data_IF_554620135509
#
_entry.id   IF_554620135509
#
_cell.length_a   1.000
_cell.length_b   1.000
_cell.length_c   1.000
_cell.angle_alpha   90.00
_cell.angle_beta   90.00
_cell.angle_gamma   90.00
#
_symmetry.space_group_name_H-M   'P 1'
#
loop_
_entity.id
_entity.type
_entity.pdbx_description
1 polymer ?
#
# COMPACT_ATOMS: atom_id res chain seq x y z
N UNK A 1 -2.55 -24.21 18.36
CA UNK A 1 -2.13 -25.67 18.93
C UNK A 1 -0.74 -25.92 18.99
N UNK A 2 -0.41 -26.91 20.24
CA UNK A 2 0.40 -27.33 21.03
C UNK A 2 1.52 -28.71 20.90
N UNK A 3 2.68 -28.76 20.97
CA UNK A 3 3.30 -29.98 20.91
C UNK A 3 3.34 -30.26 22.12
N UNK A 4 2.96 -31.69 22.61
CA UNK A 4 3.64 -32.34 23.53
C UNK A 4 4.45 -32.89 23.45
N UNK A 5 4.92 -32.19 24.14
CA UNK A 5 6.81 -33.92 24.75
C UNK A 5 7.01 -33.65 26.03
N UNK A 6 6.72 -35.25 26.02
CA UNK A 6 6.86 -35.20 27.44
C UNK A 6 5.86 -34.35 28.77
N UNK A 7 4.61 -34.65 28.48
CA UNK A 7 3.76 -33.26 29.16
C UNK A 7 4.11 -31.84 29.64
N UNK A 8 4.69 -31.90 28.88
CA UNK A 8 5.67 -30.20 28.55
C UNK A 8 4.57 -29.85 26.99
N UNK A 9 3.59 -28.42 27.20
CA UNK A 9 3.15 -28.21 25.84
C UNK A 9 3.61 -26.91 25.78
N UNK A 10 4.11 -27.35 24.61
CA UNK A 10 5.40 -25.95 24.33
C UNK A 10 4.16 -25.24 22.41
N UNK A 11 3.95 -24.37 22.60
CA UNK A 11 3.05 -23.83 22.29
C UNK A 11 3.42 -23.36 20.69
N UNK A 12 2.92 -23.91 19.85
CA UNK A 12 3.52 -24.04 18.29
C UNK A 12 2.77 -22.28 17.55
N UNK A 13 1.99 -22.38 18.19
CA UNK A 13 1.65 -20.77 17.65
C UNK A 13 1.07 -19.98 18.90
N UNK A 14 1.57 -18.50 19.26
CA UNK A 14 1.51 -17.12 20.23
C UNK A 14 0.20 -16.49 19.29
N UNK A 15 -1.09 -16.46 19.31
CA UNK A 15 -1.79 -15.40 19.43
C UNK A 15 -2.07 -14.23 19.83
N UNK A 16 -1.23 -13.60 18.51
CA UNK A 16 -1.26 -12.31 18.93
C UNK A 16 -2.58 -11.06 18.55
N UNK A 17 -2.91 -10.71 19.05
CA UNK A 17 -4.11 -9.92 19.01
C UNK A 17 -4.03 -8.95 18.19
N UNK A 18 -2.70 -8.14 17.32
CA UNK A 18 -2.55 -7.14 16.77
C UNK A 18 -1.63 -7.48 16.18
N UNK A 19 -1.81 -8.18 14.72
CA UNK A 19 -0.68 -8.01 13.71
C UNK A 19 -0.56 -6.61 12.88
N UNK A 20 0.91 -6.07 13.10
CA UNK A 20 1.84 -5.23 12.54
C UNK A 20 2.70 -5.37 11.77
N UNK A 21 1.55 -4.72 10.68
CA UNK A 21 2.37 -4.89 9.38
C UNK A 21 3.49 -3.89 8.81
N UNK A 22 4.86 -4.24 8.75
CA UNK A 22 6.06 -3.59 8.57
C UNK A 22 5.28 -2.12 7.48
N UNK A 23 5.09 -1.04 7.55
CA UNK A 23 4.58 0.02 6.57
C UNK A 23 5.62 -0.10 5.50
N UNK A 24 6.94 0.46 5.83
CA UNK A 24 7.95 0.69 5.05
C UNK A 24 8.26 -0.96 4.01
N UNK A 25 7.95 -1.86 3.70
CA UNK A 25 8.39 -3.49 3.39
C UNK A 25 6.84 -3.28 2.37
N UNK A 26 5.73 -3.05 3.13
CA UNK A 26 4.66 -3.03 2.17
C UNK A 26 4.87 -2.14 1.25
N UNK A 27 4.97 -1.06 1.64
CA UNK A 27 5.25 0.34 0.33
C UNK A 27 6.13 0.11 -0.15
N UNK A 28 7.80 -0.52 -0.39
CA UNK A 28 8.24 -0.87 -1.12
C UNK A 28 8.07 -1.98 -2.20
N UNK A 29 7.45 -2.72 -1.69
CA UNK A 29 6.77 -4.09 -2.39
C UNK A 29 5.40 -3.46 -3.31
N UNK A 30 4.80 -2.00 -2.96
CA UNK A 30 4.00 -1.53 -4.39
C UNK A 30 4.40 -1.05 -5.08
N UNK A 31 5.89 -0.59 -5.35
CA UNK A 31 6.74 0.10 -6.52
C UNK A 31 6.71 -1.38 -7.37
N UNK A 32 7.28 -2.33 -6.78
CA UNK A 32 7.45 -3.27 -7.42
C UNK A 32 6.52 -4.35 -7.93
N UNK A 33 5.36 -3.86 -7.97
CA UNK A 33 3.79 -4.30 -8.69
C UNK A 33 4.11 -3.73 -10.14
N UNK A 34 3.36 -4.45 -11.20
CA UNK A 34 3.57 -3.93 -12.53
C UNK A 34 2.51 -3.25 -12.63
N UNK A 35 1.41 -3.55 -11.80
CA UNK A 35 -0.06 -2.87 -12.23
C UNK A 35 0.03 -1.13 -11.67
N UNK A 36 0.98 -0.85 -10.41
CA UNK A 36 1.45 0.07 -9.73
C UNK A 36 2.44 0.86 -11.03
N UNK A 37 3.24 0.28 -11.76
CA UNK A 37 4.08 0.93 -12.61
C UNK A 37 3.38 1.11 -13.93
N UNK A 38 2.50 0.36 -14.49
CA UNK A 38 1.93 0.59 -15.95
C UNK A 38 0.62 1.83 -15.49
N UNK A 39 -0.07 1.81 -14.31
CA UNK A 39 -0.77 2.82 -14.05
C UNK A 39 -0.10 3.93 -13.74
N UNK A 40 1.17 4.64 -13.73
CA UNK A 40 1.89 5.22 -13.15
C UNK A 40 2.99 5.67 -14.93
N UNK A 41 2.83 5.14 -15.28
CA UNK A 41 3.58 4.70 -16.68
C UNK A 41 2.32 5.35 -18.16
N UNK A 42 1.27 4.91 -17.78
CA UNK A 42 0.59 5.35 -18.78
C UNK A 42 -0.01 6.83 -18.64
N UNK A 43 -0.10 7.25 -16.90
CA UNK A 43 -0.56 8.86 -16.56
C UNK A 43 1.00 9.73 -17.29
N UNK A 44 2.12 9.17 -17.23
CA UNK A 44 3.25 9.79 -17.57
C UNK A 44 3.64 10.43 -19.01
N UNK A 45 2.94 9.22 -19.92
CA UNK A 45 3.18 8.94 -21.24
C UNK A 45 2.30 10.53 -22.28
N UNK A 46 0.62 10.08 -21.45
CA UNK A 46 -0.43 10.96 -21.84
C UNK A 46 -0.19 12.66 -21.23
N UNK A 47 0.67 12.97 -20.14
CA UNK A 47 1.68 13.79 -19.63
C UNK A 47 2.18 14.14 -20.65
N UNK A 48 3.00 13.99 -21.19
CA UNK A 48 3.94 14.05 -22.16
C UNK A 48 3.35 14.70 -23.16
N UNK A 49 2.79 13.98 -23.93
CA UNK A 49 1.90 14.22 -24.62
C UNK A 49 1.22 15.10 -24.86
N UNK A 50 0.35 16.13 -23.75
CA UNK A 50 -0.38 17.12 -23.77
C UNK A 50 1.01 18.42 -23.18
N UNK A 51 1.72 17.87 -22.95
CA UNK A 51 3.16 18.69 -22.66
C UNK A 51 4.11 18.92 -23.66
N UNK A 52 4.14 18.32 -25.25
CA UNK A 52 4.31 18.68 -26.54
C UNK A 52 3.44 19.22 -27.36
N UNK A 53 2.21 18.85 -27.01
CA UNK A 53 0.88 19.61 -27.69
C UNK A 53 0.69 21.18 -26.86
N UNK A 54 1.83 21.80 -26.41
CA UNK A 54 1.66 22.88 -25.69
C UNK A 54 0.24 23.38 -24.58
N UNK A 55 -0.72 21.73 -24.13
CA UNK A 55 -1.88 22.42 -22.80
C UNK A 55 -1.54 22.30 -21.72
N UNK A 56 -0.20 22.07 -21.47
CA UNK A 56 0.08 21.77 -19.97
C UNK A 56 2.12 22.13 -19.88
N UNK A 57 1.93 22.89 -18.34
CA UNK A 57 3.50 22.57 -18.15
C UNK A 57 4.12 21.63 -17.46
N UNK A 58 5.17 21.66 -17.89
CA UNK A 58 6.02 20.12 -17.28
C UNK A 58 5.88 19.67 -15.83
N UNK A 59 5.20 21.01 -14.77
CA UNK A 59 5.17 20.50 -13.59
C UNK A 59 3.64 20.14 -13.43
N UNK A 60 3.17 20.58 -14.26
CA UNK A 60 1.66 20.00 -14.20
C UNK A 60 1.51 18.44 -14.40
N UNK A 61 2.11 18.08 -15.32
CA UNK A 61 2.48 16.21 -16.00
C UNK A 61 2.99 15.63 -14.10
N UNK A 62 4.05 16.15 -13.67
CA UNK A 62 4.71 15.62 -12.40
C UNK A 62 3.59 15.75 -11.40
N UNK A 63 2.44 16.58 -11.62
CA UNK A 63 1.43 16.75 -10.44
C UNK A 63 0.21 15.74 -10.97
N UNK A 64 0.13 15.28 -11.97
CA UNK A 64 -0.66 14.36 -12.27
C UNK A 64 0.01 12.93 -12.00
N UNK A 65 1.44 12.54 -12.32
CA UNK A 65 1.85 11.37 -11.68
C UNK A 65 2.11 11.49 -10.56
N UNK A 66 2.29 12.28 -9.60
CA UNK A 66 2.40 11.97 -7.90
C UNK A 66 0.90 11.83 -7.42
N UNK A 67 0.02 12.42 -8.15
CA UNK A 67 -1.47 12.04 -7.34
C UNK A 67 -2.17 10.88 -8.09
N UNK A 68 -1.69 10.23 -9.47
CA UNK A 68 -1.68 8.74 -9.48
C UNK A 68 -1.26 7.98 -8.92
N UNK A 69 0.27 8.20 -8.59
CA UNK A 69 0.80 6.80 -7.59
C UNK A 69 0.44 7.44 -6.19
N UNK A 70 -0.39 8.26 -5.57
CA UNK A 70 -1.07 8.15 -4.12
C UNK A 70 -2.23 7.76 -4.49
N UNK A 71 -3.18 7.97 -5.85
CA UNK A 71 -3.84 7.07 -6.08
C UNK A 71 -4.13 5.24 -5.51
N UNK A 72 -3.15 5.28 -6.64
CA UNK A 72 -2.86 3.61 -6.58
C UNK A 72 -2.20 3.08 -5.34
N UNK A 73 -1.42 3.74 -4.58
CA UNK A 73 -0.74 2.94 -3.27
C UNK A 73 -2.36 2.68 -2.28
N UNK A 74 -3.12 4.09 -2.33
CA UNK A 74 -4.41 3.84 -1.23
C UNK A 74 -5.23 3.56 -1.97
N UNK A 75 -5.57 2.55 -3.10
CA UNK A 75 -6.44 1.62 -4.00
C UNK A 75 -5.76 0.46 -3.52
N UNK A 76 -4.36 0.57 -3.07
CA UNK A 76 -3.92 -1.21 -2.84
C UNK A 76 -4.69 -1.24 -1.44
N UNK A 77 -4.43 -0.02 -0.36
CA UNK A 77 -5.11 -0.55 0.76
C UNK A 77 -6.44 -0.46 0.95
N UNK A 78 -7.12 -0.03 -0.29
CA UNK A 78 -8.51 -0.57 0.65
C UNK A 78 -9.02 -1.45 -0.15
N UNK A 79 -8.38 -2.17 -1.51
CA UNK A 79 -8.71 -3.61 -2.07
C UNK A 79 -7.64 -4.98 -1.32
N UNK A 80 -7.07 -4.34 -0.42
CA UNK A 80 -6.33 -5.55 0.05
C UNK A 80 -5.60 -6.22 -0.37
N UNK A 81 -4.64 -5.83 -1.53
CA UNK A 81 -3.54 -6.12 -2.38
C UNK A 81 -2.28 -6.36 -1.27
N UNK A 82 -2.03 -7.85 -1.42
CA UNK A 82 -2.47 -9.16 -1.66
C UNK A 82 -3.19 -9.23 -0.19
N UNK A 83 -4.44 -10.08 -0.90
CA UNK A 83 -5.67 -10.92 -0.15
C UNK A 83 -5.14 -10.90 1.46
N UNK A 84 -5.16 -10.19 2.52
CA UNK A 84 -4.65 -10.77 3.82
C UNK A 84 -5.41 -12.28 3.75
N UNK A 85 -4.70 -13.07 4.52
CA UNK A 85 -4.69 -14.56 4.35
C UNK A 85 -5.77 -14.69 5.68
N UNK A 86 -6.74 -15.31 4.90
CA UNK A 86 -8.37 -15.44 6.13
C UNK A 86 -7.56 -15.38 7.13
N UNK A 87 -8.32 -14.69 8.61
CA UNK A 87 -7.35 -15.02 9.90
C UNK A 87 -8.20 -16.68 9.97
N UNK A 88 -7.25 -17.53 11.22
CA UNK A 88 -8.00 -18.83 11.49
C UNK A 88 -9.58 -18.35 12.19
N UNK A 89 -10.21 -19.30 12.60
CA UNK A 89 -11.64 -18.87 12.90
C UNK A 89 -11.50 -18.57 14.19
N UNK A 90 -10.81 -18.67 15.22
CA UNK A 90 -10.55 -18.36 16.48
C UNK A 90 -9.74 -16.55 16.35
N UNK A 91 -9.31 -16.62 15.31
CA UNK A 91 -8.55 -15.09 15.90
C UNK A 91 -9.66 -13.75 14.82
N UNK A 92 -10.80 -14.76 13.98
CA UNK A 92 -11.69 -13.88 13.45
C UNK A 92 -12.92 -13.44 14.10
N UNK A 93 -13.21 -14.60 15.18
CA UNK A 93 -14.05 -14.28 16.53
C UNK A 93 -13.67 -13.15 17.40
N UNK A 94 -12.17 -12.99 17.28
CA UNK A 94 -11.75 -12.29 18.39
C UNK A 94 -11.03 -11.04 18.14
N UNK A 95 -10.96 -10.96 16.51
CA UNK A 95 -10.74 -9.36 15.82
C UNK A 95 -11.74 -9.17 14.86
N UNK A 96 -12.62 -9.65 14.79
CA UNK A 96 -13.42 -8.98 13.95
C UNK A 96 -13.44 -8.90 12.47
N UNK A 97 -11.62 -8.13 12.04
CA UNK A 97 -11.90 -8.06 10.93
C UNK A 97 -10.48 -8.63 10.38
N UNK A 98 -10.72 -9.18 9.35
CA UNK A 98 -8.81 -9.44 8.65
C UNK A 98 -8.11 -7.99 7.66
N UNK A 99 -8.63 -6.60 8.11
CA UNK A 99 -8.28 -5.14 7.80
C UNK A 99 -7.34 -4.62 8.50
N UNK A 100 -5.75 -5.31 8.73
CA UNK A 100 -4.95 -4.30 10.04
C UNK A 100 -4.37 -2.86 9.44
N UNK A 101 -4.68 -3.02 8.06
CA UNK A 101 -4.10 -1.26 7.57
C UNK A 101 -5.09 -0.60 7.49
N UNK A 102 -6.81 -0.69 7.40
CA UNK A 102 -8.04 0.17 8.06
C UNK A 102 -7.98 0.02 9.08
N UNK A 103 -7.66 -0.50 10.46
CA UNK A 103 -8.32 -0.54 11.53
C UNK A 103 -7.72 1.11 12.12
N UNK A 104 -6.70 2.05 11.78
CA UNK A 104 -6.59 3.14 12.27
C UNK A 104 -6.71 4.08 11.21
N UNK A 105 -6.36 4.16 9.84
CA UNK A 105 -6.69 5.36 9.22
C UNK A 105 -5.21 5.42 8.91
N UNK A 106 -4.31 5.98 10.04
CA UNK A 106 -3.25 6.27 9.97
C UNK A 106 -2.02 6.76 9.03
N UNK A 107 -1.97 4.95 8.26
CA UNK A 107 -1.05 4.98 7.51
C UNK A 107 -1.73 5.41 6.03
N UNK A 108 -3.01 5.65 5.70
CA UNK A 108 -3.97 6.26 4.44
C UNK A 108 -3.81 7.75 4.57
N UNK A 109 -3.84 8.27 6.08
CA UNK A 109 -3.78 9.65 6.12
C UNK A 109 -2.21 10.12 5.45
N UNK A 110 -1.14 9.22 6.04
CA UNK A 110 -0.02 9.98 5.94
C UNK A 110 0.63 9.78 4.20
N UNK A 111 -0.19 8.69 3.41
CA UNK A 111 0.22 8.96 1.94
C UNK A 111 0.07 10.48 1.08
N UNK A 112 1.17 10.80 0.95
CA UNK A 112 1.20 12.21 0.10
C UNK A 112 1.96 12.14 -0.75
N UNK A 113 2.45 13.26 -1.80
CA UNK A 113 3.29 13.30 -2.29
C UNK A 113 4.08 14.76 -2.39
N UNK A 114 5.39 15.25 -2.93
CA UNK A 114 5.59 16.76 -2.95
C UNK A 114 7.02 16.20 -4.77
N UNK A 115 6.73 17.73 -5.01
CA UNK A 115 7.46 17.58 -6.32
C UNK A 115 8.80 18.58 -5.64
N UNK A 116 10.01 18.40 -5.45
CA UNK A 116 11.08 18.75 -5.03
C UNK A 116 11.73 19.25 -6.06
N UNK A 117 11.67 20.51 -6.72
CA UNK A 117 12.56 21.38 -7.71
C UNK A 117 12.50 22.55 -7.95
N UNK A 118 13.41 22.98 -8.09
CA UNK A 118 13.01 25.09 -8.62
C UNK A 118 12.55 25.07 -10.49
N UNK A 119 11.22 24.99 -10.68
CA UNK A 119 11.22 25.15 -12.46
C UNK A 119 11.41 26.83 -12.78
N UNK A 120 13.00 26.74 -13.50
CA UNK A 120 13.71 27.63 -14.02
C UNK A 120 12.65 28.33 -14.58
N UNK A 121 12.36 29.66 -14.43
CA UNK A 121 11.09 30.40 -15.05
C UNK A 121 11.77 30.87 -16.39
#
# INVERSE_FOLDING_TARGET
MARDEGGKLEPLFILTKKVVIPERSWLRGTFDLQSFQDAVMEEFEKGIFDFFNGEIEAIQVLHRVGLRAVSEIKNRIVNNDPPFQELSGLTSSLKGNAKPLRDTLRFFNAINYAINGQVAA
#
